data_IF_485920480857
#
_entry.id   IF_485920480857
#
_cell.length_a   1.000
_cell.length_b   1.000
_cell.length_c   1.000
_cell.angle_alpha   90.00
_cell.angle_beta   90.00
_cell.angle_gamma   90.00
#
_symmetry.space_group_name_H-M   'P 1'
#
loop_
_entity.id
_entity.type
_entity.pdbx_description
1 polymer ?
#
# COMPACT_ATOMS: atom_id res chain seq x y z
N UNK A 1 17.57 -9.90 -4.53
CA UNK A 1 16.22 -9.24 -3.74
C UNK A 1 15.29 -9.89 -3.14
N UNK A 2 14.23 -9.83 -2.28
CA UNK A 2 13.44 -10.91 -2.63
C UNK A 2 12.22 -10.80 -1.92
N UNK A 3 11.09 -11.72 -3.02
CA UNK A 3 9.94 -11.29 -3.12
C UNK A 3 9.40 -11.97 -1.55
N UNK A 4 8.44 -11.62 -1.01
CA UNK A 4 7.93 -12.10 0.14
C UNK A 4 6.60 -12.14 0.10
N UNK A 5 6.03 -13.42 0.10
CA UNK A 5 4.71 -13.72 -0.07
C UNK A 5 3.72 -13.47 1.05
N UNK A 6 2.55 -12.73 0.96
CA UNK A 6 1.77 -12.11 1.78
C UNK A 6 0.45 -13.03 2.02
N UNK A 7 0.30 -13.56 0.71
CA UNK A 7 -1.14 -14.39 0.89
C UNK A 7 -0.73 -15.71 -0.20
N UNK A 8 -1.63 -16.67 0.43
CA UNK A 8 -1.75 -17.52 -0.44
C UNK A 8 -2.88 -17.68 -2.29
N UNK A 9 -3.41 -16.99 -2.12
CA UNK A 9 -4.07 -16.62 -3.19
C UNK A 9 -4.03 -14.50 -3.69
N UNK A 10 -4.81 -14.61 -4.87
CA UNK A 10 -5.21 -12.87 -4.97
C UNK A 10 -6.66 -12.68 -4.19
N UNK A 11 -7.68 -13.89 -3.86
CA UNK A 11 -8.17 -13.64 -3.54
C UNK A 11 -8.46 -13.61 -1.89
N UNK A 12 -7.62 -14.38 -1.57
CA UNK A 12 -7.50 -14.03 0.09
C UNK A 12 -6.79 -12.63 0.16
N UNK A 13 -5.90 -12.26 -0.67
CA UNK A 13 -5.86 -11.22 -0.45
C UNK A 13 -6.95 -9.68 -0.58
N UNK A 14 -7.91 -9.82 -1.36
CA UNK A 14 -8.85 -8.77 -1.59
C UNK A 14 -9.66 -9.34 -0.49
N UNK A 15 -10.25 -10.67 0.28
CA UNK A 15 -10.76 -10.72 1.57
C UNK A 15 -10.07 -10.23 2.70
N UNK A 16 -9.06 -9.85 2.47
CA UNK A 16 -8.55 -9.52 3.74
C UNK A 16 -8.40 -7.65 3.50
N UNK A 17 -7.95 -7.56 2.54
CA UNK A 17 -8.82 -6.09 1.83
C UNK A 17 -9.42 -5.63 1.46
N UNK A 18 -10.36 -5.13 1.88
CA UNK A 18 -11.86 -4.73 1.21
C UNK A 18 -11.63 -3.83 0.44
N UNK A 19 -12.14 -3.71 -0.55
CA UNK A 19 -12.27 -2.75 -1.80
C UNK A 19 -12.58 -1.24 -0.56
N UNK A 20 -11.78 -0.37 -1.10
CA UNK A 20 -11.83 0.86 -0.75
C UNK A 20 -10.76 1.02 0.70
N UNK A 21 -10.62 0.00 1.11
CA UNK A 21 -9.83 0.05 2.45
C UNK A 21 -8.15 -0.02 2.23
N UNK A 22 -7.81 0.10 3.13
CA UNK A 22 -6.09 -0.50 3.52
C UNK A 22 -5.91 -0.90 4.24
N UNK A 23 -4.73 -1.66 4.95
CA UNK A 23 -4.56 -2.68 5.59
C UNK A 23 -2.94 -2.70 5.74
N UNK A 24 -2.53 -2.45 7.25
CA UNK A 24 -0.77 -2.77 7.56
C UNK A 24 -0.60 -4.06 7.41
N UNK A 25 0.50 -4.58 6.71
CA UNK A 25 0.61 -6.17 6.79
C UNK A 25 2.09 -5.95 7.07
N UNK A 26 2.86 -7.12 7.81
CA UNK A 26 3.89 -7.43 8.00
C UNK A 26 4.60 -8.21 6.43
N UNK A 27 5.73 -7.90 6.13
CA UNK A 27 6.56 -8.30 5.56
C UNK A 27 8.19 -8.44 5.56
N UNK A 28 8.40 -9.41 6.16
CA UNK A 28 9.63 -9.55 6.59
C UNK A 28 10.36 -8.62 7.64
N UNK A 29 9.41 -8.36 8.62
CA UNK A 29 9.55 -7.83 9.79
C UNK A 29 9.20 -6.47 9.57
N UNK A 30 9.04 -6.06 8.54
CA UNK A 30 8.33 -4.68 8.03
C UNK A 30 7.13 -4.29 7.85
N UNK A 31 6.58 -3.04 8.40
CA UNK A 31 5.13 -2.97 8.39
C UNK A 31 5.17 -2.34 7.19
N UNK A 32 3.92 -2.78 6.41
CA UNK A 32 3.64 -2.28 5.01
C UNK A 32 2.43 -2.05 4.78
N UNK A 33 1.90 -1.19 3.96
CA UNK A 33 -0.04 -0.64 3.68
C UNK A 33 0.14 -1.21 2.52
N UNK A 34 -1.24 -2.01 2.60
CA UNK A 34 -1.57 -2.22 0.85
C UNK A 34 -3.38 -2.01 1.11
N UNK A 35 -3.77 -1.27 -0.10
CA UNK A 35 -4.17 -0.38 -0.38
C UNK A 35 -5.09 -1.49 -1.66
N UNK A 36 -6.60 -1.38 -1.56
CA UNK A 36 -7.14 -1.85 -2.38
C UNK A 36 -8.54 -1.04 -3.20
N UNK A 37 -7.73 -0.66 -4.60
CA UNK A 37 -8.84 0.46 -5.34
C UNK A 37 -9.43 -0.45 -6.28
N UNK A 38 -10.50 0.21 -7.18
CA UNK A 38 -11.06 -0.63 -8.45
C UNK A 38 -9.98 -1.18 -9.33
N UNK A 39 -8.51 -0.61 -9.52
CA UNK A 39 -7.45 -0.61 -10.44
C UNK A 39 -6.86 -1.68 -9.67
N UNK A 40 -6.75 -2.20 -8.59
CA UNK A 40 -6.20 -3.33 -7.96
C UNK A 40 -5.62 -2.72 -6.59
N UNK A 41 -4.60 -3.87 -6.30
CA UNK A 41 -4.34 -3.75 -4.85
C UNK A 41 -2.35 -3.17 -5.31
N UNK A 42 -1.97 -2.66 -4.16
CA UNK A 42 -0.79 -1.56 -4.16
C UNK A 42 -0.64 -1.61 -2.93
N UNK A 43 1.03 -1.56 -2.88
CA UNK A 43 1.79 -1.38 -1.39
C UNK A 43 1.99 -0.62 -1.63
N UNK A 44 2.34 0.15 -0.37
CA UNK A 44 3.14 1.43 -0.08
C UNK A 44 3.64 1.27 1.30
N UNK A 45 4.07 2.35 1.98
CA UNK A 45 4.90 2.85 2.91
C UNK A 45 4.13 2.95 3.84
N UNK A 46 3.82 2.36 5.27
CA UNK A 46 2.85 2.88 6.01
C UNK A 46 2.60 3.59 6.73
N UNK A 47 3.67 4.78 7.20
CA UNK A 47 3.87 6.14 7.37
C UNK A 47 3.49 7.27 6.55
N UNK A 48 2.77 7.77 6.97
CA UNK A 48 2.70 9.10 5.95
C UNK A 48 3.82 10.42 5.94
N UNK A 49 4.29 10.66 5.07
CA UNK A 49 5.69 11.72 4.65
C UNK A 49 4.79 12.61 5.58
N UNK A 50 3.75 13.36 5.81
CA UNK A 50 3.44 14.04 6.42
C UNK A 50 3.57 14.54 7.58
N UNK A 51 2.83 13.44 8.80
CA UNK A 51 3.40 13.75 10.52
C UNK A 51 3.64 12.12 10.80
N UNK A 52 3.63 11.10 9.88
CA UNK A 52 4.12 9.98 10.41
C UNK A 52 2.56 8.77 11.12
N UNK A 53 1.11 9.41 10.46
CA UNK A 53 0.37 8.77 10.92
C UNK A 53 0.05 7.34 9.88
N UNK A 54 -0.50 6.27 10.25
CA UNK A 54 -0.56 5.10 9.52
C UNK A 54 -1.78 5.46 8.46
N UNK A 55 -1.12 5.03 7.32
CA UNK A 55 -1.86 4.78 5.71
C UNK A 55 -2.90 4.03 6.11
N UNK A 56 -2.56 2.84 7.22
CA UNK A 56 -3.29 1.65 6.74
C UNK A 56 -5.05 2.30 7.62
N UNK A 57 -4.59 3.29 8.28
CA UNK A 57 -6.06 3.40 8.98
C UNK A 57 -6.92 4.12 8.32
N UNK A 58 -6.26 4.63 6.72
CA UNK A 58 -7.54 5.38 5.71
C UNK A 58 -8.23 4.68 4.93
N UNK A 59 -8.51 5.54 3.62
CA UNK A 59 -9.45 4.55 3.16
C UNK A 59 -8.92 5.08 1.12
N UNK A 60 -8.91 4.47 0.74
CA UNK A 60 -8.68 4.84 -0.70
C UNK A 60 -10.15 5.41 -1.56
N UNK A 61 -10.13 6.03 -2.97
CA UNK A 61 -10.98 6.07 -3.57
C UNK A 61 -10.60 5.57 -4.99
N UNK A 62 -12.12 6.28 -5.71
CA UNK A 62 -11.89 5.63 -7.22
C UNK A 62 -11.00 6.40 -8.13
N UNK A 63 -10.32 7.65 -7.55
CA UNK A 63 -9.77 8.07 -8.44
C UNK A 63 -7.75 7.54 -8.17
N UNK A 64 -7.76 6.33 -7.49
CA UNK A 64 -6.60 5.42 -7.09
C UNK A 64 -5.77 6.06 -6.50
N UNK A 65 -5.83 6.57 -5.71
CA UNK A 65 -5.89 7.27 -4.16
C UNK A 65 -5.76 6.70 -2.64
N UNK A 66 -4.84 6.88 -1.94
CA UNK A 66 -4.94 6.84 -0.59
C UNK A 66 -4.53 8.23 -0.01
N UNK A 67 -5.67 7.78 0.87
CA UNK A 67 -6.28 9.50 2.00
C UNK A 67 -5.64 9.07 3.55
N UNK A 68 -4.60 9.84 3.79
CA UNK A 68 -4.20 9.90 4.96
C UNK A 68 -5.52 10.28 5.98
N UNK A 69 -5.85 9.46 6.96
CA UNK A 69 -6.65 9.61 8.43
C UNK A 69 -6.19 11.46 9.08
N UNK A 70 -5.37 11.42 9.13
CA UNK A 70 -4.66 12.59 9.57
C UNK A 70 -4.57 13.90 8.44
N UNK A 71 -5.58 15.23 8.08
CA UNK A 71 -5.23 16.25 7.76
C UNK A 71 -5.72 15.85 6.40
N UNK A 72 -5.86 14.59 5.49
CA UNK A 72 -6.80 14.22 4.33
C UNK A 72 -6.12 14.10 3.81
N UNK A 73 -4.70 14.16 3.87
CA UNK A 73 -3.91 14.39 2.59
C UNK A 73 -3.72 12.65 1.44
N UNK A 74 -4.03 13.27 0.56
CA UNK A 74 -4.02 12.04 -0.88
C UNK A 74 -2.86 11.72 -1.75
N UNK A 75 -2.74 10.23 -1.92
CA UNK A 75 -1.46 10.36 -2.35
C UNK A 75 -1.94 9.01 -3.80
N UNK A 76 -1.06 9.64 -4.88
CA UNK A 76 -1.64 8.54 -6.07
C UNK A 76 -0.74 6.96 -5.45
N UNK A 77 -1.55 6.02 -5.51
CA UNK A 77 -0.69 4.94 -5.62
C UNK A 77 0.04 4.39 -6.71
N UNK A 78 -0.21 4.74 -7.87
CA UNK A 78 0.37 4.60 -8.87
C UNK A 78 1.69 5.07 -9.25
N UNK A 79 1.82 6.15 -8.51
CA UNK A 79 3.37 7.38 -8.67
C UNK A 79 3.84 7.68 -7.10
N UNK A 80 2.75 7.51 -6.03
CA UNK A 80 3.35 7.79 -4.56
C UNK A 80 3.09 9.30 -4.42
N UNK A 81 2.45 9.85 -5.42
CA UNK A 81 3.09 11.59 -5.84
C UNK A 81 1.67 11.62 -4.74
N UNK A 82 1.95 12.82 -3.59
CA UNK A 82 0.73 13.53 -2.63
C UNK A 82 -0.02 14.49 -3.90
N UNK A 83 -1.41 14.06 -3.82
CA UNK A 83 -1.91 14.96 -4.92
C UNK A 83 -1.53 16.85 -4.87
N UNK A 84 -1.24 17.83 -4.11
CA UNK A 84 -0.71 18.55 -4.12
C UNK A 84 0.77 18.85 -4.12
N UNK A 85 1.38 18.01 -4.20
CA UNK A 85 3.10 17.83 -4.06
C UNK A 85 3.37 18.51 -2.63
N UNK A 86 2.52 18.51 -1.36
CA UNK A 86 3.15 18.96 -0.02
C UNK A 86 4.35 17.88 0.39
N UNK A 87 5.04 17.00 0.31
CA UNK A 87 5.38 15.83 0.81
C UNK A 87 6.32 15.25 -0.30
N UNK A 88 7.72 14.67 0.27
CA UNK A 88 7.99 13.37 -0.96
C UNK A 88 6.78 12.54 -1.01
N UNK A 89 7.12 11.87 -2.42
CA UNK A 89 6.04 10.98 -3.00
C UNK A 89 6.71 9.31 -1.68
N UNK A 90 5.25 8.55 -1.73
CA UNK A 90 5.35 7.57 -0.69
C UNK A 90 6.36 6.47 -1.55
N UNK A 91 6.88 5.80 -0.65
CA UNK A 91 7.96 4.72 -1.41
C UNK A 91 6.39 3.84 -1.62
N UNK A 92 6.88 3.49 -2.80
CA UNK A 92 5.78 2.02 -3.37
C UNK A 92 6.89 0.90 -3.63
N UNK A 93 6.11 0.06 -3.20
CA UNK A 93 6.57 -1.83 -3.28
C UNK A 93 6.06 -2.58 -4.47
N UNK A 94 6.53 -3.45 -5.67
CA UNK A 94 5.82 -3.67 -6.41
C UNK A 94 5.09 -5.43 -5.85
N UNK A 95 4.51 -5.20 -6.36
CA UNK A 95 3.05 -6.41 -5.71
C UNK A 95 2.91 -7.40 -7.08
N UNK A 96 3.10 -9.27 -7.18
CA UNK A 96 2.78 -9.61 -8.19
C UNK A 96 1.99 -11.07 -7.45
N UNK A 97 1.03 -11.13 -8.49
CA UNK A 97 0.20 -12.33 -8.24
C UNK A 97 0.59 -13.48 -9.16
N UNK A 98 1.12 -14.54 -8.73
CA UNK A 98 1.37 -15.73 -9.09
C UNK A 98 0.48 -16.44 -8.59
N UNK A 99 0.31 -17.93 -9.01
CA UNK A 99 -0.35 -19.21 -8.98
C UNK A 99 -0.46 -19.48 -7.53
N UNK A 100 0.45 -19.47 -6.83
CA UNK A 100 0.78 -20.04 -5.38
C UNK A 100 0.63 -18.72 -4.22
N UNK A 101 0.55 -17.41 -5.10
CA UNK A 101 0.02 -16.52 -3.96
C UNK A 101 0.51 -15.04 -4.39
N UNK A 102 0.17 -14.08 -3.47
CA UNK A 102 0.39 -12.88 -3.60
C UNK A 102 2.07 -12.43 -3.24
N UNK A 103 2.56 -11.38 -4.19
CA UNK A 103 4.23 -11.57 -3.40
C UNK A 103 4.50 -9.73 -3.60
N UNK A 104 5.37 -9.64 -2.44
CA UNK A 104 5.79 -8.15 -2.39
C UNK A 104 7.51 -7.90 -2.65
N UNK A 105 7.42 -7.32 -3.29
CA UNK A 105 8.73 -6.98 -3.65
C UNK A 105 9.43 -5.67 -2.53
N UNK A 106 10.91 -5.74 -1.80
CA UNK A 106 11.16 -5.02 -1.26
C UNK A 106 12.43 -5.00 -1.47
N UNK A 107 12.76 -3.69 -1.39
CA UNK A 107 14.48 -3.01 -1.48
C UNK A 107 14.85 -3.37 -0.25
N UNK A 108 16.62 -3.69 -0.41
CA UNK A 108 17.08 -3.89 0.90
C UNK A 108 17.72 -2.11 1.53
N UNK A 109 17.38 -2.40 2.62
CA UNK A 109 17.28 -1.74 3.26
C UNK A 109 18.79 -1.36 4.08
N UNK A 110 18.88 -0.54 3.33
CA UNK A 110 21.17 0.05 3.50
C UNK A 110 20.93 0.19 5.13
#
# INVERSE_FOLDING_TARGET
MPWIKLFNSEAEAKAQVALTKAKAVLADGREICLAHTPAGLFAVENLCPHLGDALSRGTTNYLNEIICPWHSYRFHLATGEECKGRTRPLQRFPLETREDGVYVHLPETP
#
